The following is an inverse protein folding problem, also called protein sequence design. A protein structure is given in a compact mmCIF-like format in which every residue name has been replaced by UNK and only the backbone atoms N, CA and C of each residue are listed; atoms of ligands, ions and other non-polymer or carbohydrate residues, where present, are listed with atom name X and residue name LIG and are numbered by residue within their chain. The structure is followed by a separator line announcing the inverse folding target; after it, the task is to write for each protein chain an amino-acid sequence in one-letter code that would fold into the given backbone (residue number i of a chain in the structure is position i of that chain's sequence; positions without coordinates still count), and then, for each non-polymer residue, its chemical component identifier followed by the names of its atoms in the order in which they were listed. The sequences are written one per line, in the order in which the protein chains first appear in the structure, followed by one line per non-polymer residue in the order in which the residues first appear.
data_IF_959557847170
#
_entry.id   IF_959557847170
#
_cell.length_a   1.000
_cell.length_b   1.000
_cell.length_c   1.000
_cell.angle_alpha   90.00
_cell.angle_beta   90.00
_cell.angle_gamma   90.00
#
_symmetry.space_group_name_H-M   'P 1'
#
loop_
_entity.id
_entity.type
_entity.pdbx_description
1 polymer ?
#
# COMPACT_ATOMS: atom_id res chain seq x y z
N UNK A 1 28.15 37.19 -30.41
CA UNK A 1 27.82 36.10 -31.10
C UNK A 1 28.64 34.90 -31.69
N UNK A 2 29.64 34.63 -30.62
CA UNK A 2 30.64 33.54 -30.28
C UNK A 2 29.94 32.58 -29.67
N UNK A 3 29.27 33.05 -28.29
CA UNK A 3 28.61 32.12 -27.49
C UNK A 3 27.15 30.73 -27.90
N UNK A 4 26.63 31.30 -29.21
CA UNK A 4 26.02 30.45 -29.91
C UNK A 4 26.38 29.35 -30.97
N UNK A 5 27.32 29.89 -31.18
CA UNK A 5 28.23 28.60 -31.64
C UNK A 5 28.94 27.06 -31.43
N UNK A 6 29.08 27.42 -30.09
CA UNK A 6 29.76 26.48 -29.31
C UNK A 6 28.58 25.24 -28.47
N UNK A 7 26.95 26.21 -28.81
CA UNK A 7 25.88 24.97 -28.17
C UNK A 7 25.38 24.67 -29.13
N UNK A 8 25.49 24.41 -30.56
CA UNK A 8 25.11 24.36 -31.44
C UNK A 8 25.52 22.73 -31.71
N UNK A 9 27.37 22.84 -31.69
CA UNK A 9 27.88 21.94 -31.94
C UNK A 9 27.99 20.40 -30.60
N UNK A 10 27.57 20.82 -29.44
CA UNK A 10 27.19 19.74 -28.29
C UNK A 10 26.35 19.23 -28.85
N UNK A 11 24.80 19.20 -29.49
CA UNK A 11 23.58 18.60 -29.71
C UNK A 11 23.94 17.70 -30.32
N UNK A 12 24.71 17.71 -31.51
CA UNK A 12 25.37 16.39 -32.72
C UNK A 12 25.68 15.09 -32.26
N UNK A 13 26.11 15.15 -31.19
CA UNK A 13 27.01 14.27 -30.37
C UNK A 13 26.57 13.10 -29.49
N UNK A 14 24.80 13.31 -29.37
CA UNK A 14 24.01 12.43 -29.00
C UNK A 14 23.00 11.38 -29.82
N UNK A 15 23.32 11.64 -31.20
CA UNK A 15 22.67 10.52 -31.69
C UNK A 15 22.77 9.65 -32.80
N UNK A 16 23.89 8.59 -31.75
CA UNK A 16 24.95 7.47 -32.42
C UNK A 16 24.87 6.51 -31.11
N UNK A 17 23.62 5.50 -31.24
CA UNK A 17 23.62 4.47 -30.30
C UNK A 17 22.17 3.62 -30.31
N UNK A 18 22.10 3.09 -31.80
CA UNK A 18 20.97 1.97 -32.00
C UNK A 18 21.90 0.96 -32.96
N UNK A 19 22.68 0.11 -32.62
CA UNK A 19 23.16 -1.25 -33.53
C UNK A 19 22.67 -2.31 -32.82
N UNK A 20 21.52 -2.67 -33.87
CA UNK A 20 20.97 -3.97 -33.51
C UNK A 20 21.82 -4.85 -34.46
N UNK A 21 22.47 -5.98 -33.25
CA UNK A 21 23.39 -6.72 -34.11
C UNK A 21 22.64 -8.52 -33.71
N UNK A 22 22.15 -8.77 -34.65
CA UNK A 22 21.41 -10.05 -35.35
C UNK A 22 22.26 -11.20 -35.50
N UNK A 23 23.06 -11.67 -34.12
CA UNK A 23 23.54 -12.87 -34.09
C UNK A 23 22.89 -14.08 -34.06
N UNK A 24 22.61 -14.76 -35.00
CA UNK A 24 22.44 -16.02 -35.50
C UNK A 24 23.27 -17.10 -34.14
N UNK A 25 23.55 -17.25 -33.55
CA UNK A 25 24.24 -18.39 -32.76
C UNK A 25 23.26 -20.29 -32.82
N UNK A 26 23.67 -20.88 -33.76
CA UNK A 26 23.75 -22.33 -33.12
C UNK A 26 22.66 -22.70 -31.99
N UNK A 27 21.77 -23.26 -31.52
CA UNK A 27 21.44 -23.24 -30.10
C UNK A 27 22.31 -24.56 -29.52
N UNK A 28 22.88 -25.00 -28.87
CA UNK A 28 22.77 -26.83 -28.20
C UNK A 28 22.21 -26.59 -27.71
N UNK A 29 21.60 -28.20 -28.46
CA UNK A 29 20.17 -28.71 -27.68
C UNK A 29 19.98 -28.97 -26.33
N UNK A 30 19.12 -28.07 -25.66
CA UNK A 30 19.13 -28.19 -24.01
C UNK A 30 18.13 -29.62 -24.10
N UNK A 31 18.67 -30.44 -23.35
CA UNK A 31 17.52 -31.03 -22.81
C UNK A 31 16.34 -30.52 -22.41
N UNK A 32 14.85 -31.41 -21.85
CA UNK A 32 13.70 -30.71 -21.74
C UNK A 32 14.07 -30.70 -20.01
N UNK A 33 14.08 -29.41 -19.50
CA UNK A 33 13.89 -29.60 -18.11
C UNK A 33 12.04 -29.65 -18.28
N UNK A 34 11.71 -29.88 -16.90
CA UNK A 34 10.42 -29.93 -16.73
C UNK A 34 9.76 -28.74 -16.49
N UNK A 35 8.89 -28.11 -17.51
CA UNK A 35 8.49 -27.35 -17.46
C UNK A 35 7.10 -27.57 -16.35
N UNK A 36 7.50 -27.14 -14.99
CA UNK A 36 6.88 -26.56 -14.08
C UNK A 36 5.70 -24.97 -14.64
N UNK A 37 4.72 -25.96 -15.02
CA UNK A 37 3.53 -24.75 -15.38
C UNK A 37 3.24 -24.18 -14.33
N UNK A 38 3.64 -22.92 -13.86
CA UNK A 38 3.29 -21.71 -14.02
C UNK A 38 1.87 -21.60 -14.11
N UNK A 39 0.69 -22.35 -14.03
CA UNK A 39 -0.62 -22.12 -13.86
C UNK A 39 -0.35 -20.91 -12.78
N UNK A 40 -0.35 -19.52 -13.22
CA UNK A 40 -0.45 -18.24 -12.39
C UNK A 40 -1.62 -18.73 -12.28
N UNK A 41 -2.28 -19.24 -11.11
CA UNK A 41 -3.12 -18.17 -10.29
C UNK A 41 -2.87 -17.56 -10.13
N UNK A 42 -4.25 -16.34 -10.70
CA UNK A 42 -4.39 -15.29 -10.30
C UNK A 42 -4.90 -15.23 -9.20
N UNK A 43 -4.23 -15.51 -7.85
CA UNK A 43 -4.55 -14.92 -6.74
C UNK A 43 -5.51 -14.01 -6.71
N UNK A 44 -6.72 -14.81 -6.27
CA UNK A 44 -7.75 -13.31 -6.21
C UNK A 44 -7.60 -12.63 -5.08
N UNK A 45 -7.45 -11.31 -5.18
CA UNK A 45 -7.65 -10.17 -4.28
C UNK A 45 -7.65 -10.47 -3.01
N UNK A 46 -8.71 -10.81 -2.62
CA UNK A 46 -9.36 -11.79 -0.94
C UNK A 46 -8.47 -12.33 -1.04
N UNK A 47 -8.01 -13.75 -1.20
CA UNK A 47 -6.96 -14.62 -0.59
C UNK A 47 -5.74 -13.85 -0.60
N UNK A 48 -5.00 -12.82 -1.29
CA UNK A 48 -3.86 -12.07 -0.72
C UNK A 48 -4.11 -11.46 0.18
N UNK A 49 -5.71 -10.43 0.73
CA UNK A 49 -5.55 -10.50 1.77
C UNK A 49 -5.83 -10.76 3.04
N UNK A 50 -6.46 -12.23 2.24
CA UNK A 50 -6.44 -13.07 3.83
C UNK A 50 -4.69 -13.55 4.10
N UNK A 51 -3.88 -13.97 3.21
CA UNK A 51 -2.79 -14.24 3.99
C UNK A 51 -1.89 -12.95 4.61
N UNK A 52 -2.78 -11.69 4.07
CA UNK A 52 -1.81 -10.77 4.51
C UNK A 52 -2.43 -10.09 6.07
N UNK A 53 -3.37 -10.60 6.30
CA UNK A 53 -3.81 -10.40 7.60
C UNK A 53 -3.64 -11.81 8.45
N UNK A 54 -3.31 -12.65 8.28
CA UNK A 54 -2.81 -13.88 8.71
C UNK A 54 -1.39 -13.67 9.47
N UNK A 55 -0.91 -13.16 8.20
CA UNK A 55 1.14 -12.80 8.38
C UNK A 55 1.31 -11.22 9.06
N UNK A 56 0.08 -10.11 9.22
CA UNK A 56 0.32 -9.16 10.31
C UNK A 56 -0.36 -9.48 11.75
N UNK A 57 -1.17 -10.67 11.94
CA UNK A 57 -1.47 -10.99 13.37
C UNK A 57 -0.53 -11.43 13.78
N UNK A 58 0.64 -12.34 13.81
CA UNK A 58 1.54 -11.96 14.32
C UNK A 58 2.43 -11.56 15.03
N UNK A 59 2.82 -10.08 14.14
CA UNK A 59 3.27 -9.06 15.03
C UNK A 59 2.78 -7.74 15.03
N UNK A 60 1.73 -7.83 14.52
CA UNK A 60 0.56 -6.57 14.97
C UNK A 60 0.36 -6.68 16.51
N UNK A 61 0.51 -5.36 16.93
CA UNK A 61 0.68 -5.00 18.29
C UNK A 61 -0.29 -3.46 18.41
N UNK A 62 -2.21 -4.03 18.58
CA UNK A 62 -3.24 -3.42 19.29
C UNK A 62 -2.73 -2.49 20.23
N UNK A 63 -3.12 -0.30 19.73
CA UNK A 63 -3.01 0.47 20.15
C UNK A 63 -4.51 0.62 21.08
N UNK A 64 -4.84 -0.57 21.79
CA UNK A 64 -6.09 -0.28 21.94
C UNK A 64 -6.37 0.59 23.46
N UNK A 65 -5.25 0.24 24.23
CA UNK A 65 -5.11 1.74 25.05
C UNK A 65 -4.99 2.49 25.21
N UNK A 66 -4.10 2.96 24.58
CA UNK A 66 -3.75 4.23 24.15
C UNK A 66 -4.98 5.22 22.73
N UNK A 67 -6.03 4.31 22.43
CA UNK A 67 -7.02 4.65 21.82
C UNK A 67 -8.02 5.45 22.72
N UNK A 68 -7.97 4.36 24.03
CA UNK A 68 -9.36 4.04 24.68
C UNK A 68 -9.11 5.22 25.46
N UNK A 69 -7.88 5.96 26.24
CA UNK A 69 -7.33 6.99 26.93
C UNK A 69 -7.62 8.11 25.79
N UNK A 70 -7.22 7.92 24.62
CA UNK A 70 -7.79 9.26 24.05
C UNK A 70 -9.09 9.98 23.88
N UNK A 71 -9.61 8.52 24.02
CA UNK A 71 -11.17 8.85 23.69
C UNK A 71 -11.93 9.16 24.79
N UNK A 72 -11.84 8.77 25.89
CA UNK A 72 -12.28 9.29 27.69
C UNK A 72 -11.11 10.65 28.19
N UNK A 73 -10.17 10.62 27.70
CA UNK A 73 -9.46 11.63 28.54
C UNK A 73 -9.63 13.38 27.04
N UNK A 74 -9.97 13.68 25.95
CA UNK A 74 -10.22 14.14 25.51
C UNK A 74 -9.08 15.31 25.12
N UNK A 75 -7.84 14.73 24.76
CA UNK A 75 -7.01 15.96 24.88
C UNK A 75 -6.83 16.28 23.51
N UNK A 76 -7.41 17.52 23.95
CA UNK A 76 -7.32 18.24 22.33
C UNK A 76 -5.88 19.11 22.28
N UNK A 77 -4.76 19.04 23.18
CA UNK A 77 -3.56 19.23 23.63
C UNK A 77 -2.85 18.28 22.70
N UNK A 78 -3.12 16.63 22.07
CA UNK A 78 -2.16 15.98 21.89
C UNK A 78 -1.90 15.92 20.25
N UNK A 79 -0.83 15.82 19.86
CA UNK A 79 -0.06 15.49 18.70
C UNK A 79 -0.78 14.24 17.40
N UNK A 80 -1.55 13.95 18.39
CA UNK A 80 -2.38 12.51 17.63
C UNK A 80 -3.52 12.56 17.61
N UNK A 81 -4.52 12.12 17.01
CA UNK A 81 -5.82 11.73 17.47
C UNK A 81 -5.98 10.07 16.90
N UNK A 82 -7.01 9.34 17.22
CA UNK A 82 -7.79 7.93 17.44
C UNK A 82 -8.28 8.00 16.41
N UNK A 83 -8.01 7.25 15.22
CA UNK A 83 -9.04 6.53 14.18
C UNK A 83 -9.33 4.59 14.64
N UNK A 84 -10.63 5.03 14.44
CA UNK A 84 -11.57 3.61 14.53
C UNK A 84 -12.15 3.04 13.65
N UNK A 85 -11.46 1.53 12.90
CA UNK A 85 -12.56 1.27 12.11
C UNK A 85 -13.30 -0.24 12.64
N UNK A 86 -14.84 0.03 11.89
CA UNK A 86 -15.49 -1.27 12.12
C UNK A 86 -15.58 -1.79 11.03
N UNK A 87 -15.31 -3.21 10.72
CA UNK A 87 -15.37 -4.32 9.83
C UNK A 87 -16.56 -5.04 9.93
N UNK A 88 -17.86 -4.15 9.38
CA UNK A 88 -18.86 -5.13 9.57
C UNK A 88 -19.28 -6.05 8.41
N UNK A 89 -17.82 -6.73 7.78
CA UNK A 89 -18.43 -7.48 6.83
C UNK A 89 -18.05 -9.05 7.21
N UNK A 90 -18.13 -9.92 6.41
CA UNK A 90 -18.05 -11.39 6.91
C UNK A 90 -16.41 -11.82 6.33
N UNK A 91 -15.72 -10.65 6.03
CA UNK A 91 -14.30 -11.34 5.26
C UNK A 91 -13.16 -10.36 6.44
N UNK A 92 -12.39 -10.84 6.53
CA UNK A 92 -10.92 -10.03 6.80
C UNK A 92 -10.56 -9.43 6.53
N UNK A 93 -10.07 -8.16 6.45
CA UNK A 93 -9.61 -6.74 5.77
C UNK A 93 -8.39 -6.69 6.45
N UNK A 94 -7.06 -6.08 5.28
CA UNK A 94 -6.23 -5.23 6.01
C UNK A 94 -6.34 -3.92 5.79
N UNK A 95 -6.46 -2.85 6.60
CA UNK A 95 -6.72 -1.51 6.13
C UNK A 95 -4.80 -0.48 6.61
N UNK A 96 -4.95 -0.03 4.86
CA UNK A 96 -3.39 0.54 5.22
C UNK A 96 -3.86 1.91 5.23
N UNK A 97 -3.44 2.88 6.32
CA UNK A 97 -3.27 4.08 6.57
C UNK A 97 -1.71 4.94 6.08
N UNK A 98 -1.95 5.41 5.05
CA UNK A 98 -0.86 6.33 4.25
C UNK A 98 -0.93 7.84 4.43
N UNK A 99 0.31 8.29 5.26
CA UNK A 99 0.14 10.17 4.91
C UNK A 99 1.43 10.59 4.73
N UNK A 100 1.98 11.76 4.78
CA UNK A 100 3.24 11.84 4.59
C UNK A 100 4.48 11.53 4.95
N UNK A 101 4.58 11.46 6.38
CA UNK A 101 5.20 10.61 7.53
C UNK A 101 5.01 10.06 7.96
N UNK A 102 3.56 9.05 7.36
CA UNK A 102 3.15 7.97 8.22
C UNK A 102 2.46 7.24 7.82
N UNK A 103 2.44 5.33 7.75
CA UNK A 103 2.38 4.19 7.29
C UNK A 103 2.04 3.33 7.94
N UNK A 104 0.78 2.58 7.92
CA UNK A 104 0.35 1.33 9.18
C UNK A 104 -0.53 0.76 8.37
N UNK A 105 -0.31 -0.75 8.57
CA UNK A 105 -0.92 -1.45 8.13
C UNK A 105 -2.29 -2.05 9.40
N UNK A 106 -3.34 -2.15 8.97
CA UNK A 106 -4.11 -2.95 10.83
C UNK A 106 -4.77 -3.96 9.92
N UNK A 107 -4.49 -5.07 10.94
CA UNK A 107 -5.33 -6.33 10.55
C UNK A 107 -6.56 -5.90 11.10
N UNK A 108 -8.06 -6.09 10.37
CA UNK A 108 -9.00 -6.17 11.13
C UNK A 108 -10.01 -7.12 10.59
N UNK A 109 -10.21 -7.98 11.81
CA UNK A 109 -11.12 -9.41 11.84
C UNK A 109 -12.32 -9.15 11.03
N UNK A 110 -13.16 -10.33 10.30
CA UNK A 110 -15.13 -9.72 10.52
C UNK A 110 -15.42 -9.75 11.24
N UNK A 111 -16.32 -8.61 11.47
CA UNK A 111 -17.10 -8.12 12.64
C UNK A 111 -16.50 -7.53 13.88
N UNK A 112 -15.19 -6.85 13.26
CA UNK A 112 -14.54 -6.62 14.05
C UNK A 112 -13.95 -4.66 14.28
N UNK A 113 -13.53 -4.20 14.86
CA UNK A 113 -13.27 -3.08 14.99
C UNK A 113 -11.20 -3.15 15.16
N UNK A 114 -11.07 -2.23 14.16
CA UNK A 114 -9.50 -1.75 14.11
C UNK A 114 -9.31 -0.25 14.44
N UNK A 115 -8.07 -0.23 15.40
CA UNK A 115 -8.07 1.34 16.17
C UNK A 115 -6.36 1.45 16.13
N UNK A 116 -6.05 2.62 15.55
CA UNK A 116 -4.36 3.29 15.13
C UNK A 116 -4.72 4.72 16.26
N UNK A 117 -3.49 5.21 16.39
CA UNK A 117 -2.81 6.56 16.66
C UNK A 117 -2.40 7.14 15.39
N UNK A 118 -2.67 8.10 14.80
CA UNK A 118 -2.40 8.87 14.20
C UNK A 118 -2.16 10.52 14.11
N UNK A 119 -0.78 11.00 13.91
CA UNK A 119 -0.42 12.25 13.70
C UNK A 119 -1.81 13.47 13.13
N UNK A 120 -2.30 14.35 13.73
CA UNK A 120 -3.22 15.55 13.05
C UNK A 120 -2.55 16.04 12.43
N UNK A 121 -3.83 16.90 11.33
CA UNK A 121 -3.47 18.07 10.94
C UNK A 121 -2.76 18.11 9.36
N UNK A 122 -3.03 16.35 9.00
CA UNK A 122 -2.83 16.14 7.59
C UNK A 122 -3.54 15.16 6.63
N UNK A 123 -3.53 15.44 5.34
CA UNK A 123 -4.17 13.93 4.82
C UNK A 123 -3.96 12.67 4.93
N UNK A 124 -4.56 11.90 5.04
CA UNK A 124 -4.14 10.50 4.84
C UNK A 124 -4.81 9.87 3.98
N UNK A 125 -4.24 8.54 3.02
CA UNK A 125 -5.00 7.81 2.21
C UNK A 125 -5.40 6.69 3.49
N UNK A 126 -6.59 6.14 3.36
CA UNK A 126 -6.96 5.05 4.14
C UNK A 126 -7.76 3.90 2.71
N UNK A 127 -6.76 2.86 2.42
CA UNK A 127 -7.08 1.40 1.58
C UNK A 127 -7.17 0.27 1.83
N UNK A 128 -8.21 -0.60 1.61
CA UNK A 128 -7.85 -2.20 1.81
C UNK A 128 -8.77 -2.84 0.94
N UNK A 129 -8.86 -3.96 0.91
CA UNK A 129 -9.66 -4.93 0.16
C UNK A 129 -11.06 -5.30 1.33
N UNK A 130 -11.98 -4.84 0.95
CA UNK A 130 -13.22 -5.77 1.96
C UNK A 130 -14.04 -6.82 1.07
N UNK A 131 -13.73 -7.92 1.41
CA UNK A 131 -13.89 -9.18 0.85
C UNK A 131 -13.43 -8.80 -0.67
N UNK A 132 -14.35 -8.93 -1.73
CA UNK A 132 -14.02 -8.46 -3.39
C UNK A 132 -14.11 -7.10 -3.70
N UNK A 133 -14.27 -6.15 -2.97
CA UNK A 133 -14.44 -4.43 -3.33
C UNK A 133 -13.27 -3.67 -2.30
N UNK A 134 -12.65 -3.01 -3.20
CA UNK A 134 -11.48 -2.21 -3.23
C UNK A 134 -12.58 -0.92 -1.80
N UNK A 135 -11.95 -0.76 -1.09
CA UNK A 135 -12.17 1.01 -0.23
C UNK A 135 -10.91 1.26 -0.38
N UNK A 136 -11.22 3.00 -0.51
CA UNK A 136 -10.25 3.22 -0.63
C UNK A 136 -10.84 5.47 -0.28
N UNK A 137 -10.47 5.92 0.37
CA UNK A 137 -10.40 7.61 1.37
C UNK A 137 -9.65 7.85 1.49
N UNK A 138 -9.58 9.23 0.72
CA UNK A 138 -8.47 10.42 1.55
C UNK A 138 -9.17 11.28 2.61
N UNK A 139 -8.57 11.66 3.44
CA UNK A 139 -9.27 12.37 4.67
C UNK A 139 -8.03 13.70 5.14
N UNK A 140 -8.51 14.87 5.52
CA UNK A 140 -7.68 15.51 6.00
C UNK A 140 -8.53 15.50 7.41
N UNK A 141 -6.96 15.14 8.83
CA UNK A 141 -7.58 15.07 9.88
C UNK A 141 -7.16 15.24 10.93
N UNK A 142 -8.33 16.31 11.64
CA UNK A 142 -7.78 16.96 12.81
C UNK A 142 -7.97 16.39 14.06
N UNK A 143 -9.31 15.62 13.75
CA UNK A 143 -10.03 15.35 15.67
C UNK A 143 -10.08 13.24 15.41
N UNK A 144 -10.32 12.72 15.78
CA UNK A 144 -10.45 11.26 16.04
C UNK A 144 -11.86 11.26 15.44
N UNK A 145 -11.81 9.75 14.86
CA UNK A 145 -13.24 9.70 13.77
C UNK A 145 -13.11 8.12 14.00
N UNK A 146 -14.77 7.94 13.53
CA UNK A 146 -14.74 6.18 13.10
C UNK A 146 -15.62 6.27 11.70
N UNK A 147 -15.00 5.22 10.98
CA UNK A 147 -15.93 5.02 10.06
C UNK A 147 -16.00 3.45 9.88
N UNK A 148 -17.53 2.79 9.46
CA UNK A 148 -17.83 1.96 9.42
C UNK A 148 -18.15 1.48 7.94
N UNK A 149 -17.37 0.17 7.75
CA UNK A 149 -17.53 -0.80 6.40
C UNK A 149 -18.25 -1.66 6.28
N UNK A 150 -19.01 -1.56 5.61
CA UNK A 150 -20.11 -2.91 5.57
C UNK A 150 -19.91 -3.34 3.67
N UNK A 151 -20.03 -4.30 3.25
CA UNK A 151 -20.32 -4.87 2.21
C UNK A 151 -21.78 -4.36 1.30
#
# INVERSE_FOLDING_TARGET
MKKFLLFSLFITLFMNSCSSANQNTRQPIRRPFPTTSNTGTKDNSATQTEREYHALLKTYKPETAEVLNSLLNDSSNSANVSISVENKSNCNMVLTISGKNYFKKIPIGANKIGSAMIPKNQNYNLSGMLCSSVYEKTKYVTNSFSIKLSN
#
